data_IF_684334190951
#
_entry.id   IF_684334190951
#
_cell.length_a   1.000
_cell.length_b   1.000
_cell.length_c   1.000
_cell.angle_alpha   90.00
_cell.angle_beta   90.00
_cell.angle_gamma   90.00
#
_symmetry.space_group_name_H-M   'P 1'
#
loop_
_entity.id
_entity.type
_entity.pdbx_description
1 polymer ?
#
# COMPACT_ATOMS: atom_id res chain seq x y z
N UNK A 1 -26.53 -2.59 -8.55
CA UNK A 1 -25.01 -2.96 -7.70
C UNK A 1 -24.62 -1.65 -7.27
N UNK A 2 -25.13 -1.41 -5.62
CA UNK A 2 -24.35 0.12 -5.37
C UNK A 2 -23.11 -0.78 -4.90
N UNK A 3 -21.40 0.14 -5.58
CA UNK A 3 -20.55 0.08 -4.51
C UNK A 3 -20.59 0.07 -3.53
N UNK A 4 -21.00 1.49 -2.64
CA UNK A 4 -21.23 1.22 -1.60
C UNK A 4 -21.01 -0.43 -0.65
N UNK A 5 -21.15 -1.30 -1.66
CA UNK A 5 -21.61 -2.82 -1.17
C UNK A 5 -20.51 -3.67 -1.82
N UNK A 6 -19.87 -3.27 -2.40
CA UNK A 6 -18.61 -3.80 -2.89
C UNK A 6 -17.68 -3.85 -1.83
N UNK A 7 -16.67 -5.17 -1.47
CA UNK A 7 -15.97 -5.24 -0.59
C UNK A 7 -14.57 -4.43 -0.68
N UNK A 8 -14.25 -3.92 -0.04
CA UNK A 8 -12.98 -3.37 -0.19
C UNK A 8 -11.92 -4.06 0.64
N UNK A 9 -10.58 -4.17 -0.21
CA UNK A 9 -9.71 -4.97 0.77
C UNK A 9 -8.32 -4.12 0.04
N UNK A 10 -7.34 -3.26 1.28
CA UNK A 10 -6.20 -3.68 1.22
C UNK A 10 -4.88 -4.42 1.39
N UNK A 11 -4.15 -4.97 0.34
CA UNK A 11 -3.26 -5.67 0.61
C UNK A 11 -1.63 -5.08 1.16
N UNK A 12 -1.32 -5.41 2.11
CA UNK A 12 0.03 -4.81 2.53
C UNK A 12 0.95 -5.86 3.22
N UNK A 13 2.65 -6.15 2.34
CA UNK A 13 3.23 -7.05 2.55
C UNK A 13 4.56 -6.37 3.12
N UNK A 14 4.19 -6.80 4.73
CA UNK A 14 5.25 -6.13 5.87
C UNK A 14 6.21 -7.51 5.57
N UNK A 15 7.48 -7.06 5.33
CA UNK A 15 8.81 -7.34 5.37
C UNK A 15 8.73 -8.97 5.31
N UNK A 16 7.68 -9.44 4.35
CA UNK A 16 7.23 -10.23 3.61
C UNK A 16 8.88 -11.52 2.38
N UNK A 17 9.36 -12.51 3.25
CA UNK A 17 10.40 -12.90 2.71
C UNK A 17 9.78 -13.87 1.24
N UNK A 18 8.96 -13.56 0.52
CA UNK A 18 9.00 -13.96 -0.57
C UNK A 18 9.37 -14.64 -1.61
N UNK A 19 9.41 -15.74 -2.52
CA UNK A 19 9.99 -16.04 -3.76
C UNK A 19 9.58 -15.36 -4.67
N UNK A 20 10.47 -14.53 -5.59
CA UNK A 20 10.05 -13.44 -6.84
C UNK A 20 9.65 -12.61 -5.95
N UNK A 21 9.17 -11.51 -6.69
CA UNK A 21 8.29 -10.70 -6.75
C UNK A 21 8.79 -9.41 -6.06
N UNK A 22 10.00 -8.94 -5.85
CA UNK A 22 11.06 -8.23 -5.59
C UNK A 22 11.90 -7.96 -6.46
N UNK A 23 13.02 -6.60 -6.62
CA UNK A 23 13.93 -6.58 -7.62
C UNK A 23 15.32 -7.10 -7.17
N UNK A 24 15.44 -6.52 -5.21
CA UNK A 24 16.23 -7.14 -4.76
C UNK A 24 15.95 -9.11 -4.78
N UNK A 25 16.92 -9.83 -5.21
CA UNK A 25 17.17 -10.76 -5.37
C UNK A 25 18.42 -12.02 -4.43
N UNK A 26 18.05 -13.09 -3.75
CA UNK A 26 18.82 -13.68 -2.68
C UNK A 26 18.92 -15.01 -3.00
N UNK A 27 20.15 -15.59 -2.93
CA UNK A 27 20.71 -16.74 -3.48
C UNK A 27 19.75 -18.11 -2.89
N UNK A 28 19.18 -17.68 -1.21
CA UNK A 28 18.50 -18.55 -0.60
C UNK A 28 17.43 -17.57 0.20
N UNK A 29 16.55 -18.71 0.89
CA UNK A 29 15.40 -18.22 1.59
C UNK A 29 15.92 -16.97 3.00
N UNK A 30 17.09 -17.92 3.49
CA UNK A 30 17.41 -17.49 5.04
C UNK A 30 18.11 -16.29 4.51
N UNK A 31 19.04 -16.21 3.35
CA UNK A 31 19.56 -14.72 3.21
C UNK A 31 18.75 -13.79 2.90
N UNK A 32 17.38 -14.16 2.29
CA UNK A 32 16.28 -13.10 1.86
C UNK A 32 15.91 -12.45 3.73
N UNK A 33 15.67 -13.47 4.65
CA UNK A 33 15.30 -13.32 5.64
C UNK A 33 16.07 -12.23 6.53
N UNK A 34 17.34 -12.75 6.69
CA UNK A 34 18.64 -11.64 7.32
C UNK A 34 18.81 -10.40 6.37
N UNK A 35 18.21 -10.20 5.00
CA UNK A 35 18.64 -9.51 4.77
C UNK A 35 16.68 -8.62 4.87
N UNK A 36 15.81 -8.75 4.90
CA UNK A 36 15.10 -7.95 4.93
C UNK A 36 14.48 -7.54 6.51
N UNK A 37 15.06 -8.68 7.94
CA UNK A 37 15.14 -8.57 9.20
C UNK A 37 16.43 -7.91 9.69
N UNK A 38 17.24 -7.61 9.08
CA UNK A 38 18.11 -6.46 9.36
C UNK A 38 17.99 -5.36 10.53
N UNK A 39 18.68 -5.29 11.79
CA UNK A 39 17.92 -4.70 12.66
C UNK A 39 17.32 -2.82 12.35
N UNK A 40 18.23 -2.13 11.49
CA UNK A 40 17.78 -1.13 10.91
C UNK A 40 17.26 -0.61 9.92
N UNK A 41 17.04 -1.96 9.12
CA UNK A 41 16.02 -1.88 8.25
C UNK A 41 14.74 -2.59 8.62
N UNK A 42 14.53 -3.19 9.45
CA UNK A 42 13.48 -3.05 10.81
C UNK A 42 13.14 -1.81 11.25
N UNK A 43 13.71 -1.36 11.96
CA UNK A 43 13.14 0.01 12.17
C UNK A 43 13.21 1.36 11.28
N UNK A 44 13.94 1.16 10.34
CA UNK A 44 13.37 2.35 9.28
C UNK A 44 12.00 1.98 9.20
N UNK A 45 11.43 0.82 8.72
CA UNK A 45 10.11 0.66 8.20
C UNK A 45 9.30 0.72 9.53
N UNK A 46 9.58 0.30 10.55
CA UNK A 46 8.64 0.72 11.50
C UNK A 46 7.63 1.80 11.32
N UNK A 47 9.30 3.12 11.33
CA UNK A 47 9.06 4.45 11.64
C UNK A 47 8.08 5.04 10.16
N UNK A 48 8.41 4.27 9.27
CA UNK A 48 7.95 4.59 7.84
C UNK A 48 6.24 3.98 7.71
N UNK A 49 6.36 2.99 8.00
CA UNK A 49 4.79 2.18 8.76
C UNK A 49 3.68 3.21 9.84
N UNK A 50 4.32 3.55 10.80
CA UNK A 50 4.00 3.94 11.50
C UNK A 50 3.62 6.07 11.22
N UNK A 51 4.52 6.92 10.63
CA UNK A 51 4.60 8.16 10.11
C UNK A 51 3.97 7.76 9.00
N UNK A 52 3.73 7.04 7.84
CA UNK A 52 3.29 7.84 6.74
C UNK A 52 2.28 6.89 6.54
N UNK A 53 2.14 4.77 6.65
CA UNK A 53 1.22 4.05 6.34
C UNK A 53 -0.21 3.91 7.34
N UNK A 54 -0.12 3.77 8.24
CA UNK A 54 -0.89 3.96 9.12
C UNK A 54 -1.53 5.10 9.99
N UNK A 55 -1.72 5.78 9.49
CA UNK A 55 -2.28 7.16 9.81
C UNK A 55 -3.54 7.74 9.33
N UNK A 56 -3.73 7.75 7.48
CA UNK A 56 -4.72 7.61 6.98
C UNK A 56 -5.40 6.32 6.85
N UNK A 57 -5.01 5.38 6.83
CA UNK A 57 -5.97 3.52 7.28
C UNK A 57 -6.72 4.27 8.34
N UNK A 58 -5.84 4.60 9.21
CA UNK A 58 -6.95 4.94 10.81
C UNK A 58 -7.85 5.91 10.80
N UNK A 59 -7.87 7.05 9.31
CA UNK A 59 -8.55 8.25 9.61
C UNK A 59 -9.56 8.07 8.08
N UNK A 60 -9.83 6.63 7.54
CA UNK A 60 -10.01 6.35 6.28
C UNK A 60 -11.84 7.45 6.86
N UNK A 61 -12.29 8.08 6.09
CA UNK A 61 -13.93 8.70 5.65
C UNK A 61 -15.31 7.55 5.46
N UNK A 62 -14.25 6.37 4.74
CA UNK A 62 -15.26 5.05 4.44
C UNK A 62 -14.40 4.16 5.61
N UNK A 63 -14.71 3.64 6.87
CA UNK A 63 -13.82 2.77 7.29
C UNK A 63 -14.03 1.08 6.99
N UNK A 64 -15.68 0.97 5.83
CA UNK A 64 -15.78 -0.15 5.77
C UNK A 64 -14.87 -0.63 4.48
N UNK A 65 -13.32 -0.77 5.24
CA UNK A 65 -12.82 -1.99 4.45
C UNK A 65 -12.15 -3.14 5.18
N UNK A 66 -10.89 -4.14 4.59
CA UNK A 66 -10.36 -5.21 5.30
C UNK A 66 -8.70 -4.45 4.71
N UNK A 67 -7.60 -4.62 5.93
CA UNK A 67 -6.53 -4.35 5.86
C UNK A 67 -5.74 -5.40 5.52
N UNK A 68 -5.45 -6.30 5.37
CA UNK A 68 -4.91 -7.67 5.36
C UNK A 68 -3.12 -7.56 5.01
N UNK A 69 -2.13 -7.64 6.10
CA UNK A 69 -1.21 -7.58 6.50
C UNK A 69 -0.55 -8.92 6.60
N UNK A 70 0.58 -8.72 5.46
CA UNK A 70 1.15 -10.18 5.24
C UNK A 70 2.55 -10.20 5.62
N UNK A 71 2.56 -11.40 6.69
CA UNK A 71 4.27 -11.34 6.88
C UNK A 71 4.56 -12.75 7.31
N UNK A 72 6.22 -13.27 7.42
CA UNK A 72 6.96 -13.92 7.09
C UNK A 72 6.35 -14.74 8.65
N UNK A 73 5.97 -16.05 8.74
CA UNK A 73 6.05 -17.06 10.01
C UNK A 73 7.48 -17.06 10.85
N UNK A 74 8.84 -16.46 9.93
CA UNK A 74 10.24 -16.53 10.56
C UNK A 74 10.28 -14.78 11.03
N UNK A 75 8.91 -14.23 10.94
CA UNK A 75 8.89 -12.54 11.42
C UNK A 75 9.53 -13.26 12.70
N UNK A 76 10.84 -12.49 13.43
CA UNK A 76 11.35 -12.14 14.81
C UNK A 76 9.67 -12.08 15.99
N UNK A 77 10.15 -12.47 17.12
CA UNK A 77 8.98 -12.33 17.82
C UNK A 77 8.95 -10.65 18.25
N UNK A 78 10.28 -9.70 18.54
CA UNK A 78 9.62 -9.11 18.82
C UNK A 78 9.68 -7.44 17.83
N UNK A 79 9.48 -7.65 16.80
CA UNK A 79 8.84 -6.88 15.30
C UNK A 79 7.71 -7.84 15.59
N UNK A 80 6.65 -8.73 15.16
CA UNK A 80 5.74 -9.67 15.10
C UNK A 80 5.02 -8.82 16.59
N UNK A 81 5.43 -8.64 17.76
CA UNK A 81 4.48 -8.12 18.56
C UNK A 81 4.49 -6.63 18.72
N UNK A 82 5.59 -5.71 18.18
CA UNK A 82 5.48 -4.42 17.26
C UNK A 82 4.49 -3.95 16.70
N UNK A 83 4.86 -4.97 15.67
CA UNK A 83 3.39 -5.10 14.68
C UNK A 83 2.10 -5.12 14.69
N UNK A 84 2.00 -6.01 15.52
CA UNK A 84 0.66 -6.44 16.24
C UNK A 84 -0.04 -5.43 17.25
N UNK A 85 0.79 -4.98 18.33
CA UNK A 85 0.86 -3.65 18.63
C UNK A 85 0.33 -2.04 17.87
N UNK A 86 0.96 -1.84 16.98
CA UNK A 86 0.46 -0.67 16.00
C UNK A 86 -0.86 -0.78 15.33
N UNK A 87 -1.26 -2.63 15.04
CA UNK A 87 -2.51 -2.59 14.56
C UNK A 87 -3.62 -3.10 15.47
N UNK A 88 -3.25 -3.02 16.45
CA UNK A 88 -4.17 -3.46 17.33
C UNK A 88 -5.79 -2.14 17.73
N UNK A 89 -5.40 -0.79 17.34
CA UNK A 89 -6.20 -0.16 17.01
C UNK A 89 -6.81 0.58 15.69
N UNK A 90 -6.35 -0.34 14.80
CA UNK A 90 -7.03 -0.11 13.27
C UNK A 90 -7.78 -1.70 13.53
N UNK A 91 -9.19 -1.57 13.82
CA UNK A 91 -10.34 -3.27 13.58
C UNK A 91 -10.43 -3.44 12.06
N UNK A 92 -9.96 -2.46 11.04
CA UNK A 92 -9.95 -2.90 9.56
C UNK A 92 -8.82 -4.13 9.89
N UNK A 93 -7.75 -4.01 10.18
CA UNK A 93 -6.60 -4.71 10.13
C UNK A 93 -6.31 -6.36 10.37
N UNK A 94 -6.25 -7.17 9.56
CA UNK A 94 -6.09 -8.54 9.49
C UNK A 94 -4.56 -8.69 8.74
N UNK A 95 -3.96 -9.53 10.39
CA UNK A 95 -2.16 -10.49 9.72
C UNK A 95 -2.51 -11.86 9.64
N UNK A 96 -1.85 -12.16 8.62
CA UNK A 96 -1.34 -13.59 8.06
C UNK A 96 -0.57 -13.56 8.06
N UNK A 97 0.18 -14.83 8.22
CA UNK A 97 1.33 -15.33 8.40
C UNK A 97 1.38 -16.74 7.74
N UNK A 98 2.86 -16.54 7.02
CA UNK A 98 2.75 -17.41 5.46
C UNK A 98 4.15 -18.19 5.85
N UNK A 99 4.53 -19.39 5.02
CA UNK A 99 5.79 -19.44 5.31
C UNK A 99 6.37 -18.68 3.80
N UNK A 100 7.77 -18.82 3.68
CA UNK A 100 8.15 -18.22 2.36
C UNK A 100 7.67 -19.38 1.17
N UNK A 101 7.08 -18.29 0.00
CA UNK A 101 6.03 -19.19 -0.86
C UNK A 101 6.51 -18.22 -2.67
N UNK A 102 6.08 -18.57 -3.49
CA UNK A 102 6.09 -18.10 -4.75
C UNK A 102 4.83 -17.12 -4.55
N UNK A 103 5.63 -15.62 -5.01
CA UNK A 103 5.15 -14.57 -4.26
C UNK A 103 3.69 -14.63 -4.88
N UNK A 104 3.30 -14.81 -6.22
CA UNK A 104 1.88 -14.61 -6.98
C UNK A 104 0.86 -15.88 -6.37
N UNK A 105 1.63 -17.00 -5.81
CA UNK A 105 0.29 -17.87 -5.70
C UNK A 105 0.17 -17.81 -3.78
N UNK A 106 1.24 -17.11 -3.06
CA UNK A 106 0.78 -16.79 -1.41
C UNK A 106 -0.17 -16.11 -1.84
N UNK A 107 0.10 -14.77 -2.84
CA UNK A 107 -0.64 -13.10 -2.07
C UNK A 107 -2.05 -13.72 -2.85
N UNK A 108 -2.18 -14.51 -3.62
CA UNK A 108 -3.47 -15.12 -4.50
C UNK A 108 -4.56 -15.63 -3.29
N UNK A 109 -3.77 -16.68 -2.90
CA UNK A 109 -4.30 -17.47 -1.69
C UNK A 109 -4.72 -16.28 -0.32
N UNK A 110 -3.75 -15.49 0.33
CA UNK A 110 -3.84 -15.07 0.87
C UNK A 110 -5.24 -13.95 0.84
N UNK A 111 -5.23 -12.94 -0.39
CA UNK A 111 -6.19 -11.85 -0.47
C UNK A 111 -7.84 -12.58 -0.51
N UNK A 112 -7.77 -14.27 -0.98
CA UNK A 112 -8.75 -14.65 -1.37
C UNK A 112 -9.90 -15.61 -0.11
N UNK A 113 -9.02 -15.47 0.99
CA UNK A 113 -9.40 -16.28 2.19
C UNK A 113 -9.53 -15.20 3.31
N UNK A 114 -9.50 -13.60 2.48
CA UNK A 114 -10.34 -12.79 3.10
C UNK A 114 -11.53 -12.09 2.33
N UNK A 115 -11.64 -12.19 1.34
CA UNK A 115 -12.78 -12.06 0.56
C UNK A 115 -13.88 -12.52 0.85
N UNK A 116 -15.19 -11.62 1.37
CA UNK A 116 -16.25 -12.27 1.51
C UNK A 116 -17.29 -13.32 -0.37
N UNK A 117 -17.99 -13.78 0.68
CA UNK A 117 -18.68 -14.41 0.15
C UNK A 117 -20.00 -13.50 -0.92
N UNK A 118 -19.52 -12.90 -2.05
CA UNK A 118 -20.64 -11.60 -2.63
C UNK A 118 -20.80 -12.42 -3.68
N UNK A 119 -21.99 -12.33 -4.67
CA UNK A 119 -22.12 -11.83 -5.87
C UNK A 119 -22.17 -10.39 -6.35
N UNK A 120 -21.03 -9.23 -5.66
CA UNK A 120 -20.64 -8.28 -5.79
C UNK A 120 -19.11 -8.24 -6.27
N UNK A 121 -18.71 -7.58 -7.19
CA UNK A 121 -16.91 -7.53 -7.04
C UNK A 121 -16.49 -6.99 -5.83
N UNK A 122 -15.14 -7.51 -5.58
CA UNK A 122 -14.52 -6.83 -4.50
C UNK A 122 -13.56 -5.71 -5.05
N UNK A 123 -12.99 -4.64 -4.41
CA UNK A 123 -12.39 -3.82 -5.11
C UNK A 123 -11.05 -3.53 -4.14
N UNK A 124 -9.93 -4.26 -4.77
CA UNK A 124 -8.93 -4.57 -4.39
C UNK A 124 -7.78 -3.63 -4.69
N UNK A 125 -7.21 -3.58 -3.23
CA UNK A 125 -6.12 -2.46 -3.66
C UNK A 125 -4.33 -3.06 -3.14
N UNK A 126 -3.56 -2.34 -3.45
CA UNK A 126 -2.15 -2.68 -2.92
C UNK A 126 -1.48 -1.48 -2.57
N UNK A 127 -1.04 -1.52 -0.93
CA UNK A 127 0.26 -1.09 0.02
C UNK A 127 0.99 -1.33 0.13
N UNK A 128 2.66 -0.62 -0.17
CA UNK A 128 3.31 -0.86 0.45
C UNK A 128 3.82 -0.68 1.52
N UNK A 129 5.17 -0.77 2.38
CA UNK A 129 5.09 -0.86 3.96
C UNK A 129 5.23 0.60 4.53
N UNK A 130 5.73 1.57 3.50
CA UNK A 130 6.24 2.76 3.55
C UNK A 130 5.06 4.03 2.48
N UNK A 131 3.70 3.38 1.81
CA UNK A 131 3.11 4.11 1.42
C UNK A 131 1.91 4.68 1.85
N UNK A 132 1.12 5.78 1.31
CA UNK A 132 0.20 5.96 2.26
C UNK A 132 -1.13 6.46 1.00
N UNK A 133 -2.22 6.39 1.13
CA UNK A 133 -3.30 6.83 0.54
C UNK A 133 -4.08 8.17 1.15
N UNK A 134 -5.37 9.00 0.39
CA UNK A 134 -5.84 9.85 1.16
C UNK A 134 -6.48 9.20 1.99
N UNK A 135 -6.77 10.32 3.18
CA UNK A 135 -8.27 9.85 4.10
C UNK A 135 -9.28 9.60 3.38
N UNK A 136 -9.51 10.10 2.37
CA UNK A 136 -11.02 9.60 1.38
C UNK A 136 -10.64 8.43 0.51
N UNK A 137 -9.74 7.93 0.30
CA UNK A 137 -9.64 7.13 -0.49
C UNK A 137 -10.71 5.58 -0.60
N UNK A 138 -10.87 4.98 0.33
CA UNK A 138 -11.89 4.06 -0.06
C UNK A 138 -13.48 4.66 0.05
N UNK A 139 -13.56 5.77 0.12
CA UNK A 139 -14.85 6.45 -0.52
C UNK A 139 -15.08 6.79 -1.98
N UNK A 140 -14.09 7.19 -2.48
CA UNK A 140 -13.53 7.84 -3.85
C UNK A 140 -13.40 6.60 -4.53
N UNK A 141 -12.83 5.69 -4.16
CA UNK A 141 -12.67 4.11 -4.90
C UNK A 141 -13.86 3.93 -5.30
N UNK A 142 -15.16 3.68 -4.07
CA UNK A 142 -16.39 3.51 -4.30
C UNK A 142 -16.99 4.06 -5.15
N UNK A 143 -17.33 5.16 -4.94
CA UNK A 143 -17.64 6.20 -6.06
C UNK A 143 -16.82 6.07 -7.16
N UNK A 144 -15.76 6.05 -8.05
CA UNK A 144 -15.46 5.61 -8.92
C UNK A 144 -15.79 4.18 -9.49
N UNK A 145 -15.75 3.34 -8.97
CA UNK A 145 -16.35 2.14 -8.92
C UNK A 145 -17.67 2.20 -9.71
N UNK A 146 -18.45 3.15 -8.92
CA UNK A 146 -19.82 3.24 -9.22
C UNK A 146 -20.28 4.17 -10.29
N UNK A 147 -19.29 4.89 -10.86
CA UNK A 147 -19.50 5.83 -12.39
C UNK A 147 -18.93 4.81 -13.40
N UNK A 148 -18.32 4.00 -12.99
CA UNK A 148 -17.94 2.65 -14.19
C UNK A 148 -18.31 1.66 -13.70
N UNK A 149 -19.58 1.28 -13.30
CA UNK A 149 -20.12 0.10 -12.86
C UNK A 149 -20.65 -1.01 -14.52
N UNK A 150 -20.83 -0.26 -15.95
CA UNK A 150 -21.55 -1.11 -16.75
C UNK A 150 -20.10 -1.73 -17.29
N UNK A 151 -18.71 -1.31 -17.32
CA UNK A 151 -17.23 -1.76 -17.53
C UNK A 151 -17.08 -2.87 -16.52
N UNK A 152 -16.97 -2.71 -15.50
CA UNK A 152 -17.12 -3.46 -14.32
C UNK A 152 -17.86 -4.82 -14.30
N UNK A 153 -19.32 -4.67 -15.09
CA UNK A 153 -20.16 -6.01 -15.09
C UNK A 153 -19.82 -6.72 -16.41
N UNK A 154 -19.09 -5.88 -16.97
CA UNK A 154 -18.93 -6.76 -18.64
C UNK A 154 -17.20 -7.26 -18.57
N UNK A 155 -16.69 -6.94 -18.00
CA UNK A 155 -14.87 -7.69 -17.57
C UNK A 155 -14.66 -8.15 -16.52
N UNK A 156 -13.91 -8.82 -16.24
CA UNK A 156 -13.25 -9.87 -14.81
C UNK A 156 -12.78 -8.89 -14.29
N UNK A 157 -11.95 -8.41 -14.86
CA UNK A 157 -11.13 -6.98 -13.84
C UNK A 157 -11.14 -5.84 -14.49
N UNK A 158 -11.13 -4.42 -13.59
CA UNK A 158 -10.99 -3.86 -14.06
C UNK A 158 -10.10 -2.79 -13.07
N UNK A 159 -9.23 -2.04 -13.69
CA UNK A 159 -8.06 -1.06 -12.65
C UNK A 159 -9.22 0.23 -12.76
N UNK A 160 -8.81 1.01 -11.74
CA UNK A 160 -9.26 2.21 -11.04
C UNK A 160 -7.78 2.80 -10.23
N UNK A 161 -6.81 3.50 -11.12
CA UNK A 161 -5.75 4.45 -10.52
C UNK A 161 -6.37 6.07 -9.93
N UNK A 162 -5.63 6.42 -9.15
CA UNK A 162 -5.71 8.00 -8.88
C UNK A 162 -4.67 8.40 -9.73
N UNK A 163 -3.94 9.19 -10.39
CA UNK A 163 -2.61 9.14 -10.49
C UNK A 163 -1.99 10.25 -10.13
N UNK A 164 -2.10 11.27 -9.20
CA UNK A 164 -1.84 12.37 -8.91
C UNK A 164 -1.64 11.70 -7.19
N UNK A 165 -0.36 12.76 -6.91
CA UNK A 165 0.19 12.14 -5.02
C UNK A 165 1.02 12.74 -5.02
N UNK A 166 1.90 12.67 -4.18
CA UNK A 166 3.64 12.98 -3.55
C UNK A 166 4.33 11.89 -3.53
N UNK A 167 5.56 12.06 -3.96
CA UNK A 167 6.87 11.66 -3.55
C UNK A 167 6.93 12.56 -2.65
N UNK A 168 7.47 11.25 -1.29
CA UNK A 168 7.47 12.08 0.37
C UNK A 168 8.80 11.26 1.24
N UNK A 169 9.88 12.00 1.55
CA UNK A 169 10.81 11.66 2.40
C UNK A 169 10.65 12.18 4.01
N UNK A 170 10.55 10.78 4.67
CA UNK A 170 10.21 11.38 6.17
C UNK A 170 11.63 11.59 6.79
N UNK A 171 11.80 12.79 7.38
CA UNK A 171 13.36 12.89 8.13
C UNK A 171 13.09 13.61 9.42
N UNK A 172 14.14 14.24 10.41
CA UNK A 172 14.13 15.31 10.76
C UNK A 172 14.07 16.28 11.49
N UNK A 173 13.99 16.89 10.16
CA UNK A 173 13.12 17.92 9.60
C UNK A 173 12.46 18.39 9.41
N UNK A 174 11.08 17.07 9.71
CA UNK A 174 9.67 16.75 9.03
C UNK A 174 9.69 15.92 7.67
N UNK A 175 8.89 16.54 6.82
CA UNK A 175 8.16 15.50 5.59
C UNK A 175 9.02 16.57 4.28
N UNK A 176 9.85 16.12 3.19
CA UNK A 176 10.05 16.32 1.93
C UNK A 176 9.09 16.00 1.17
N UNK A 177 8.77 16.54 0.37
CA UNK A 177 7.35 16.14 -0.71
C UNK A 177 8.10 16.67 -2.01
N UNK A 178 7.46 15.84 -3.12
CA UNK A 178 7.17 16.56 -4.54
C UNK A 178 5.91 15.93 -4.85
N UNK A 179 5.41 17.16 -5.86
CA UNK A 179 3.83 16.60 -6.14
C UNK A 179 4.51 15.91 -7.50
N UNK A 180 3.46 14.74 -8.10
CA UNK A 180 4.03 13.99 -9.21
C UNK A 180 2.55 13.31 -9.65
N UNK A 181 2.82 13.41 -11.12
CA UNK A 181 1.46 12.98 -11.97
C UNK A 181 1.99 11.60 -12.54
N UNK A 182 1.90 10.38 -12.12
CA UNK A 182 2.08 9.00 -12.15
C UNK A 182 1.21 8.04 -12.57
N UNK A 183 0.86 7.45 -13.59
CA UNK A 183 -0.06 6.54 -13.85
C UNK A 183 0.53 5.27 -13.30
N UNK A 184 -0.61 4.25 -12.64
CA UNK A 184 -0.15 2.92 -12.59
C UNK A 184 0.80 2.94 -11.15
N UNK A 185 0.84 3.18 -10.64
CA UNK A 185 1.94 3.27 -9.69
C UNK A 185 1.35 2.38 -8.63
N UNK A 186 1.93 2.03 -7.58
CA UNK A 186 1.34 1.07 -6.16
C UNK A 186 0.52 1.64 -5.83
N UNK A 187 0.73 2.69 -4.95
CA UNK A 187 0.10 3.52 -4.09
C UNK A 187 -1.35 4.10 -4.82
N UNK A 188 -2.56 3.90 -4.20
CA UNK A 188 -3.96 4.58 -4.99
C UNK A 188 -4.55 4.02 -6.14
N UNK A 189 -4.01 2.33 -6.79
CA UNK A 189 -3.94 1.62 -7.42
C UNK A 189 -4.97 0.54 -6.70
N UNK A 190 -6.11 0.45 -7.94
CA UNK A 190 -6.73 -0.73 -7.45
C UNK A 190 -7.25 -1.27 -8.62
N UNK A 191 -8.14 -2.28 -8.12
CA UNK A 191 -8.57 -3.51 -9.14
C UNK A 191 -9.64 -3.80 -9.02
N UNK A 192 -11.37 -3.91 -9.74
CA UNK A 192 -12.40 -4.59 -9.46
C UNK A 192 -12.17 -5.65 -9.98
N UNK A 193 -12.54 -6.77 -8.82
CA UNK A 193 -11.98 -7.96 -9.06
C UNK A 193 -13.33 -8.61 -9.32
N UNK A 194 -14.18 -9.32 -10.35
CA UNK A 194 -15.36 -10.27 -10.58
C UNK A 194 -15.38 -11.36 -9.09
N UNK A 195 -16.73 -11.51 -8.78
CA UNK A 195 -16.75 -12.85 -8.32
C UNK A 195 -16.32 -14.43 -8.13
N UNK A 196 -16.08 -14.95 -8.02
CA UNK A 196 -15.15 -16.26 -8.30
C UNK A 196 -14.34 -16.43 -9.38
N UNK A 197 -13.47 -15.17 -9.57
CA UNK A 197 -12.47 -14.90 -10.32
C UNK A 197 -10.90 -15.42 -8.94
N UNK A 198 -9.90 -16.25 -9.64
CA UNK A 198 -9.15 -16.66 -8.84
C UNK A 198 -7.84 -15.73 -8.35
N UNK A 199 -7.97 -14.75 -9.26
CA UNK A 199 -6.61 -13.91 -9.43
C UNK A 199 -7.11 -12.54 -8.68
N UNK A 200 -6.31 -11.79 -7.51
CA UNK A 200 -6.48 -10.43 -7.45
C UNK A 200 -5.76 -9.28 -7.80
N UNK A 201 -4.97 -8.46 -7.34
CA UNK A 201 -4.39 -7.19 -7.33
C UNK A 201 -2.77 -7.34 -7.54
N UNK A 202 -2.78 -8.46 -6.63
CA UNK A 202 -1.40 -8.76 -6.77
C UNK A 202 -0.17 -9.91 -7.24
N UNK A 203 -1.48 -10.70 -8.73
CA UNK A 203 -1.49 -10.91 -9.67
C UNK A 203 -1.11 -10.28 -10.91
N UNK A 204 -1.35 -9.36 -10.96
CA UNK A 204 -0.62 -8.51 -12.02
C UNK A 204 0.25 -7.85 -12.30
N UNK A 205 1.23 -7.30 -13.17
CA UNK A 205 2.28 -6.23 -12.71
C UNK A 205 1.56 -4.75 -13.12
N UNK A 206 1.73 -3.73 -12.13
CA UNK A 206 0.87 -2.82 -12.04
C UNK A 206 1.32 -1.50 -14.01
N UNK A 207 2.38 -1.75 -13.73
CA UNK A 207 3.23 -1.22 -14.96
C UNK A 207 2.50 -1.65 -15.90
N UNK A 208 2.48 -2.90 -16.23
CA UNK A 208 1.62 -3.49 -17.35
C UNK A 208 0.00 -3.86 -17.19
N UNK A 209 -0.68 -3.21 -16.34
CA UNK A 209 -1.76 -3.24 -15.63
C UNK A 209 -3.03 -3.74 -17.34
N UNK A 210 -2.93 -2.12 -18.45
CA UNK A 210 -3.44 -2.20 -19.09
C UNK A 210 -3.42 -3.28 -20.45
N UNK A 211 -2.49 -4.12 -20.74
CA UNK A 211 -2.34 -5.60 -20.99
C UNK A 211 -3.39 -6.48 -20.41
N UNK A 212 -4.08 -6.35 -19.78
CA UNK A 212 -4.26 -7.52 -18.91
C UNK A 212 -5.73 -7.16 -18.80
N UNK A 213 -6.01 -5.92 -19.00
CA UNK A 213 -7.52 -5.42 -18.19
C UNK A 213 -7.85 -4.17 -18.72
N UNK A 214 -9.14 -3.19 -18.45
CA UNK A 214 -9.62 -1.97 -18.90
C UNK A 214 -9.13 -1.41 -17.51
N UNK A 215 -8.24 0.31 -17.77
CA UNK A 215 -8.37 1.00 -16.76
C UNK A 215 -9.08 2.43 -17.01
N UNK A 216 -9.25 2.66 -15.59
CA UNK A 216 -9.55 4.45 -15.54
C UNK A 216 -8.54 5.04 -14.54
N UNK A 217 -8.04 5.74 -15.26
CA UNK A 217 -7.35 7.20 -14.57
C UNK A 217 -7.69 8.22 -14.46
N UNK A 218 -8.15 8.15 -12.96
CA UNK A 218 -8.85 9.55 -12.46
C UNK A 218 -7.67 10.97 -12.02
N UNK A 219 -7.89 11.84 -12.23
CA UNK A 219 -7.08 13.17 -12.34
C UNK A 219 -7.76 14.65 -11.30
N UNK A 220 -7.29 15.14 -10.72
CA UNK A 220 -7.72 16.18 -10.17
C UNK A 220 -7.36 15.90 -8.26
N UNK A 221 -7.21 15.03 -8.09
CA UNK A 221 -6.84 14.85 -6.56
C UNK A 221 -5.73 13.87 -6.15
N UNK A 222 -4.94 14.60 -4.91
CA UNK A 222 -4.03 13.81 -5.04
C UNK A 222 -4.64 12.87 -3.58
N UNK A 223 -4.06 11.90 -4.18
CA UNK A 223 -5.02 10.40 -3.49
C UNK A 223 -3.34 9.52 -2.71
N UNK A 224 -2.61 9.73 -3.78
CA UNK A 224 -1.23 9.17 -2.78
C UNK A 224 0.09 9.86 -2.03
N UNK A 225 0.61 9.09 -1.27
CA UNK A 225 2.17 9.58 -0.62
C UNK A 225 3.05 8.44 -1.34
N UNK A 226 3.92 8.15 -1.82
CA UNK A 226 4.85 7.11 -2.01
C UNK A 226 5.89 7.67 -1.29
N UNK A 227 6.23 6.61 -0.64
CA UNK A 227 7.57 6.76 0.40
C UNK A 227 8.43 6.64 -0.23
N UNK A 228 9.48 7.39 -0.08
CA UNK A 228 10.88 7.09 -0.51
C UNK A 228 11.78 7.35 1.14
N UNK A 229 12.65 6.06 1.08
CA UNK A 229 13.29 6.08 2.04
C UNK A 229 14.94 5.16 1.64
N UNK A 230 15.82 4.76 2.62
CA UNK A 230 17.20 4.39 2.10
C UNK A 230 16.77 2.88 1.23
N UNK A 231 15.86 2.04 1.83
CA UNK A 231 15.87 0.92 1.52
C UNK A 231 14.64 0.33 0.16
N UNK A 232 14.16 1.27 -0.16
CA UNK A 232 13.20 0.95 -1.21
C UNK A 232 13.78 0.27 -2.62
N UNK A 233 12.94 -0.71 -2.37
CA UNK A 233 13.50 -1.68 -4.02
C UNK A 233 13.92 -1.73 -5.08
N UNK A 234 13.05 -0.69 -5.84
CA UNK A 234 12.73 0.81 -6.57
C UNK A 234 14.35 1.30 -6.78
N UNK A 235 15.53 0.82 -5.61
CA UNK A 235 16.91 1.73 -6.01
C UNK A 235 18.18 0.97 -6.12
N UNK A 236 18.12 0.33 -6.55
CA UNK A 236 18.94 -0.60 -7.17
C UNK A 236 20.19 0.07 -8.17
N UNK A 237 20.20 0.45 -9.24
CA UNK A 237 20.83 1.22 -9.43
C UNK A 237 21.58 2.19 -8.83
N UNK A 238 23.10 2.30 -8.50
CA UNK A 238 24.16 3.09 -7.95
C UNK A 238 24.10 4.79 -7.85
N UNK A 239 23.74 5.07 -9.48
CA UNK A 239 23.39 6.23 -10.15
C UNK A 239 22.46 6.85 -9.99
N UNK A 240 20.94 6.52 -9.14
CA UNK A 240 19.81 7.24 -8.89
C UNK A 240 19.34 8.02 -8.01
N UNK A 241 19.98 9.71 -8.59
CA UNK A 241 19.82 10.12 -7.87
C UNK A 241 18.34 10.74 -6.27
N UNK A 242 18.40 10.89 -5.63
CA UNK A 242 17.20 10.53 -4.64
C UNK A 242 16.62 12.03 -5.14
N UNK A 243 15.14 11.46 -5.73
CA UNK A 243 13.88 12.61 -5.41
C UNK A 243 14.22 13.95 -5.20
N UNK A 244 14.29 15.13 -6.33
CA UNK A 244 14.53 16.33 -5.08
C UNK A 244 13.21 16.74 -4.71
N UNK A 245 13.25 17.01 -3.44
CA UNK A 245 11.77 17.38 -2.60
C UNK A 245 12.34 18.44 -2.17
N UNK A 246 11.16 19.01 -1.31
CA UNK A 246 11.28 20.57 -0.85
C UNK A 246 10.34 20.40 0.71
N UNK A 247 10.95 20.88 2.03
CA UNK A 247 10.40 20.73 3.12
C UNK A 247 8.79 20.82 3.16
N UNK A 248 7.93 20.36 3.38
CA UNK A 248 6.35 21.12 3.74
C UNK A 248 6.82 22.53 4.21
N UNK A 249 5.91 23.17 3.75
CA UNK A 249 5.83 24.78 5.07
C UNK A 249 4.68 24.38 5.91
N UNK A 250 3.99 25.67 6.32
CA UNK A 250 2.83 25.30 7.54
C UNK A 250 1.51 25.15 6.80
N UNK A 251 1.46 25.46 5.45
CA UNK A 251 0.60 25.29 4.88
C UNK A 251 0.36 23.73 4.27
N UNK A 252 1.64 23.13 4.06
CA UNK A 252 2.01 22.27 3.49
C UNK A 252 1.63 20.79 4.30
N UNK A 253 2.45 21.04 5.63
CA UNK A 253 2.15 20.56 7.09
C UNK A 253 0.36 20.17 7.22
N UNK A 254 -0.26 21.63 7.35
CA UNK A 254 -1.73 21.38 7.45
C UNK A 254 -2.62 20.38 6.59
N UNK A 255 -2.22 20.44 5.06
CA UNK A 255 -2.23 20.10 4.07
C UNK A 255 -2.42 18.48 4.17
N UNK A 256 -1.66 18.20 4.60
CA UNK A 256 -1.26 16.65 4.75
C UNK A 256 -1.70 15.94 6.25
N UNK A 257 -1.67 16.96 6.90
CA UNK A 257 -2.45 16.63 8.36
C UNK A 257 -4.08 16.60 8.28
N UNK A 258 -4.90 17.18 6.94
CA UNK A 258 -5.80 16.88 6.74
C UNK A 258 -6.26 15.90 6.03
N UNK A 259 -6.05 16.01 4.66
CA UNK A 259 -5.77 14.66 3.47
C UNK A 259 -4.89 13.44 3.88
N UNK A 260 -4.65 12.90 4.67
CA UNK A 260 -3.02 12.19 4.75
C UNK A 260 -3.39 11.89 6.08
N UNK A 261 -3.90 12.73 6.86
CA UNK A 261 -3.52 12.41 8.62
C UNK A 261 -1.74 12.16 8.98
N UNK A 262 -0.89 12.55 8.20
CA UNK A 262 0.41 12.65 8.28
C UNK A 262 1.08 13.69 8.92
N UNK A 263 1.24 13.49 10.30
CA UNK A 263 1.92 14.77 11.13
C UNK A 263 3.00 14.93 11.04
N UNK A 264 3.81 15.87 10.76
CA UNK A 264 5.25 16.46 10.49
C UNK A 264 5.64 16.10 11.82
N UNK A 265 4.93 17.10 12.80
CA UNK A 265 5.54 16.67 14.22
C UNK A 265 5.73 15.49 14.85
N UNK A 266 4.52 14.55 14.32
CA UNK A 266 4.81 12.96 14.77
C UNK A 266 6.45 12.26 13.91
N UNK A 267 5.95 12.54 12.72
CA UNK A 267 7.25 12.63 11.62
C UNK A 267 8.79 12.70 12.35
N UNK A 268 8.88 14.34 12.71
CA UNK A 268 9.89 14.84 13.07
C UNK A 268 10.22 13.88 14.61
N UNK A 269 9.79 13.80 15.90
CA UNK A 269 10.08 13.08 16.73
C UNK A 269 10.32 11.69 16.70
N UNK A 270 9.57 10.94 15.66
CA UNK A 270 10.33 9.30 15.16
C UNK A 270 11.74 9.60 14.62
N UNK A 271 11.95 10.70 14.07
CA UNK A 271 13.06 10.61 13.26
C UNK A 271 14.15 11.35 14.09
N UNK A 272 14.28 11.90 15.33
CA UNK A 272 14.95 12.69 16.05
C UNK A 272 15.91 11.90 17.26
N UNK A 273 15.67 10.21 16.93
CA UNK A 273 16.61 9.23 17.05
C UNK A 273 17.81 8.46 16.58
#
# INVERSE_FOLDING_TARGET
>A
MNSRNMQVIGLCRFSYPAIGGFQVEHASVPEREAYLYAPERMEERFRTFESFTLPPLRAQTDPDFTFLVIIGKSLPDPYRQRLAALLANLPQAVIQEHEPGRHRDVMKAAINAVRETSDLPSLQFRMDDDDAVSVNFVERLREAANDIRPLIRRNRYVGIDFNQGFVARPGADGVGVRAVVETLWTPALAVAVKPRASRGVMNFSHAKLCRSMPVLSLTGEFMFVRGHNEFNDSRQTRDLKPPRVSLLDKGGEAYFKENFNIDAAHVRALYAT
#
